data_IF_721663693435
#
_entry.id   IF_721663693435
#
_cell.length_a   1.000
_cell.length_b   1.000
_cell.length_c   1.000
_cell.angle_alpha   90.00
_cell.angle_beta   90.00
_cell.angle_gamma   90.00
#
_symmetry.space_group_name_H-M   'P 1'
#
loop_
_entity.id
_entity.type
_entity.pdbx_description
1 polymer ?
#
# COMPACT_ATOMS: atom_id res chain seq x y z
N UNK A 1 -7.79 -0.34 7.89
CA UNK A 1 -6.15 0.24 7.45
C UNK A 1 -5.76 -0.48 7.79
N UNK A 2 -4.32 -0.86 7.05
CA UNK A 2 -3.11 -1.67 7.59
C UNK A 2 -2.13 -1.20 7.31
N UNK A 3 -1.14 -1.15 7.96
CA UNK A 3 0.47 -0.66 8.31
C UNK A 3 1.28 -1.77 8.61
N UNK A 4 2.42 -1.68 7.82
CA UNK A 4 3.45 -2.06 8.08
C UNK A 4 4.34 -1.34 8.63
N UNK A 5 5.12 -1.64 9.75
CA UNK A 5 6.34 -0.99 10.34
C UNK A 5 7.36 -1.91 9.65
N UNK A 6 8.12 -1.17 9.24
CA UNK A 6 10.05 -1.62 8.16
C UNK A 6 10.73 -1.64 9.46
N UNK A 7 10.40 -2.55 10.33
CA UNK A 7 11.29 -2.75 11.31
C UNK A 7 12.17 -4.01 10.89
N UNK A 8 13.30 -3.93 10.46
CA UNK A 8 14.14 -5.55 10.21
C UNK A 8 15.73 -5.37 11.08
N UNK A 9 15.27 -6.12 12.06
CA UNK A 9 16.80 -6.43 12.88
C UNK A 9 17.73 -6.75 11.82
N UNK A 10 18.96 -7.03 11.59
CA UNK A 10 19.90 -7.85 11.15
C UNK A 10 19.66 -8.97 10.76
N UNK A 11 19.61 -9.03 9.17
CA UNK A 11 19.31 -10.38 8.42
C UNK A 11 17.80 -10.89 8.47
N UNK A 12 16.83 -10.03 9.05
CA UNK A 12 15.06 -10.18 8.95
C UNK A 12 14.47 -9.35 8.16
N UNK A 13 14.42 -9.05 7.00
CA UNK A 13 13.79 -8.63 5.70
C UNK A 13 12.34 -8.90 5.91
N UNK A 14 10.92 -8.95 6.37
CA UNK A 14 10.44 -9.29 5.73
C UNK A 14 9.89 -8.88 4.62
N UNK A 15 8.79 -9.05 3.88
CA UNK A 15 8.29 -8.77 2.68
C UNK A 15 7.28 -7.48 3.21
N UNK A 16 7.80 -6.12 2.39
CA UNK A 16 6.87 -5.09 2.81
C UNK A 16 5.94 -4.98 2.17
N UNK A 17 5.25 -5.79 1.59
CA UNK A 17 4.34 -5.73 0.92
C UNK A 17 3.09 -6.01 1.75
N UNK A 18 2.32 -4.93 1.48
CA UNK A 18 0.75 -4.65 1.82
C UNK A 18 -0.31 -5.64 1.67
N UNK A 19 -1.18 -6.95 1.98
CA UNK A 19 -2.47 -7.23 1.86
C UNK A 19 -3.37 -6.97 1.85
N UNK A 20 -4.10 -6.42 1.31
CA UNK A 20 -5.90 -5.74 1.24
C UNK A 20 -6.57 -7.05 1.06
N UNK A 21 -7.89 -7.60 1.26
CA UNK A 21 -8.54 -8.51 1.23
C UNK A 21 -9.72 -7.70 0.67
N UNK A 22 -10.19 -8.05 -0.73
CA UNK A 22 -11.37 -7.44 -1.17
C UNK A 22 -12.48 -8.38 -0.88
N UNK A 23 -12.57 -9.28 -0.36
CA UNK A 23 -13.82 -9.84 -0.49
C UNK A 23 -14.38 -10.43 -1.19
N UNK A 24 -15.84 -10.76 -2.01
CA UNK A 24 -16.29 -10.67 -3.12
C UNK A 24 -16.81 -9.53 -4.13
N UNK A 25 -15.78 -8.17 -3.64
CA UNK A 25 -15.62 -6.87 -4.74
C UNK A 25 -14.77 -7.40 -5.34
N UNK A 26 -14.60 -6.82 -6.73
CA UNK A 26 -13.64 -7.25 -7.86
C UNK A 26 -12.87 -5.61 -8.18
N UNK A 27 -13.29 -4.65 -7.02
CA UNK A 27 -12.81 -3.12 -7.35
C UNK A 27 -13.08 -2.93 -6.08
N UNK A 28 -12.24 -1.50 -5.98
CA UNK A 28 -12.15 -0.66 -4.56
C UNK A 28 -11.76 0.88 -5.19
N UNK A 29 -13.03 1.15 -4.46
CA UNK A 29 -13.29 3.11 -5.35
C UNK A 29 -11.95 3.68 -4.64
N UNK A 30 -11.78 3.79 -4.11
CA UNK A 30 -10.19 4.58 -3.48
C UNK A 30 -9.29 3.42 -2.86
N UNK A 31 -7.99 4.01 -3.36
CA UNK A 31 -6.67 3.28 -2.75
C UNK A 31 -5.94 4.83 -1.86
N UNK A 32 -5.92 5.29 -0.99
CA UNK A 32 -4.49 6.21 -0.35
C UNK A 32 -3.56 5.87 0.11
N UNK A 33 -2.96 6.16 -0.06
CA UNK A 33 -1.86 6.09 0.57
C UNK A 33 -0.91 7.45 1.12
N UNK A 34 -0.72 6.94 2.49
CA UNK A 34 0.15 8.03 3.17
C UNK A 34 1.73 7.97 3.39
N UNK A 35 2.60 8.86 3.61
CA UNK A 35 3.78 8.45 4.03
C UNK A 35 4.26 9.84 4.91
N UNK A 36 5.20 8.87 5.79
CA UNK A 36 5.66 10.21 7.04
C UNK A 36 6.21 11.43 6.99
N UNK A 37 6.40 11.40 5.28
CA UNK A 37 6.63 12.82 4.82
C UNK A 37 5.32 14.01 4.49
N UNK A 38 4.31 13.57 5.01
CA UNK A 38 2.94 14.07 5.31
C UNK A 38 2.36 13.71 3.51
N UNK A 39 2.87 13.26 2.48
CA UNK A 39 2.74 12.99 1.00
C UNK A 39 1.87 12.12 1.23
N UNK A 40 0.48 12.50 0.59
CA UNK A 40 -0.42 11.50 0.02
C UNK A 40 -0.31 10.93 -1.90
N UNK A 41 -0.92 10.14 -1.85
CA UNK A 41 -1.28 9.07 -3.51
C UNK A 41 -2.22 8.81 -2.91
N UNK A 42 -3.51 8.97 -4.16
CA UNK A 42 -4.84 8.80 -3.84
C UNK A 42 -4.91 8.03 -5.75
N UNK A 43 -5.33 6.91 -5.54
CA UNK A 43 -5.48 5.80 -6.51
C UNK A 43 -7.07 5.58 -6.25
N UNK A 44 -7.59 5.85 -7.63
CA UNK A 44 -9.43 5.53 -7.41
C UNK A 44 -9.85 4.18 -8.51
N UNK A 45 -10.55 3.45 -8.19
CA UNK A 45 -11.17 2.76 -9.45
C UNK A 45 -10.35 1.20 -9.74
N UNK A 46 -9.63 0.87 -8.31
CA UNK A 46 -8.48 -0.01 -8.25
C UNK A 46 -8.68 -1.35 -8.23
N UNK A 47 -8.55 -1.83 -9.31
CA UNK A 47 -9.11 -3.34 -9.74
C UNK A 47 -8.43 -4.46 -8.42
N UNK A 48 -9.07 -5.14 -7.46
CA UNK A 48 -8.68 -5.94 -6.76
C UNK A 48 -8.01 -6.87 -7.35
N UNK A 49 -7.33 -7.87 -6.92
CA UNK A 49 -5.99 -9.39 -6.96
C UNK A 49 -4.85 -8.94 -7.64
N UNK A 50 -4.52 -7.81 -7.46
CA UNK A 50 -2.94 -7.07 -8.57
C UNK A 50 -2.29 -6.50 -7.38
N UNK A 51 -0.70 -6.62 -7.64
CA UNK A 51 0.17 -6.10 -6.94
C UNK A 51 0.28 -4.66 -7.61
N UNK A 52 0.13 -3.27 -6.85
CA UNK A 52 0.32 -2.02 -7.29
C UNK A 52 2.08 -1.54 -6.37
N UNK A 53 2.78 -0.80 -7.51
CA UNK A 53 3.72 -0.08 -7.15
C UNK A 53 3.13 0.77 -7.05
N UNK A 54 3.26 2.04 -6.01
CA UNK A 54 3.24 3.08 -5.42
C UNK A 54 4.15 3.95 -4.98
N UNK A 55 5.29 4.91 -5.49
CA UNK A 55 6.38 5.68 -5.58
C UNK A 55 5.88 6.86 -4.94
N UNK A 56 6.54 7.01 -4.08
CA UNK A 56 6.83 8.69 -3.26
C UNK A 56 6.76 9.49 -4.18
N UNK A 57 5.35 10.67 -4.17
CA UNK A 57 5.39 11.52 -5.42
C UNK A 57 7.20 12.33 -4.83
N UNK A 58 7.88 12.75 -6.28
CA UNK A 58 8.95 13.45 -5.74
C UNK A 58 8.76 15.08 -5.74
N UNK A 59 9.45 16.11 -5.45
CA UNK A 59 9.20 17.89 -4.79
C UNK A 59 8.50 18.49 -6.30
#
# INVERSE_FOLDING_TARGET
TRQIRGGSSYASASDTKLHFGCGAVTKVDELTVTWLSGRHVKLQDVACNRVITVIEPER
#
